data_IF_298732809363
#
_entry.id   IF_298732809363
#
_cell.length_a   1.000
_cell.length_b   1.000
_cell.length_c   1.000
_cell.angle_alpha   90.00
_cell.angle_beta   90.00
_cell.angle_gamma   90.00
#
_symmetry.space_group_name_H-M   'P 1'
#
loop_
_entity.id
_entity.type
_entity.pdbx_description
1 polymer ?
#
# COMPACT_ATOMS: atom_id res chain seq x y z
N UNK A 1 -34.19 5.27 20.22
CA UNK A 1 -33.47 4.23 20.71
C UNK A 1 -32.13 4.14 20.16
N UNK A 2 -30.95 4.63 20.79
CA UNK A 2 -29.81 4.58 19.75
C UNK A 2 -29.36 3.06 20.06
N UNK A 3 -29.26 2.14 19.06
CA UNK A 3 -28.67 0.51 19.39
C UNK A 3 -27.03 1.05 19.75
N UNK A 4 -26.34 -0.11 20.64
CA UNK A 4 -25.22 -0.06 21.11
C UNK A 4 -23.85 -0.26 20.02
N UNK A 5 -24.46 -0.03 18.78
CA UNK A 5 -23.17 -0.50 17.89
C UNK A 5 -23.45 1.04 17.23
N UNK A 6 -24.11 1.96 17.53
CA UNK A 6 -24.42 3.74 16.91
C UNK A 6 -22.95 4.25 17.15
N UNK A 7 -22.56 4.46 16.19
CA UNK A 7 -20.92 5.14 16.86
C UNK A 7 -21.03 6.71 17.50
N UNK A 8 -22.10 7.44 17.08
CA UNK A 8 -22.23 8.62 17.83
C UNK A 8 -22.23 8.00 19.29
N UNK A 9 -23.07 7.09 19.85
CA UNK A 9 -23.57 6.34 21.14
C UNK A 9 -22.09 6.32 21.61
N UNK A 10 -20.91 5.48 21.19
CA UNK A 10 -19.87 5.06 21.41
C UNK A 10 -19.01 6.00 21.70
N UNK A 11 -18.59 6.92 21.06
CA UNK A 11 -18.24 8.11 20.96
C UNK A 11 -18.51 9.25 22.24
N UNK A 12 -19.60 9.19 22.64
CA UNK A 12 -20.17 10.03 23.61
C UNK A 12 -20.05 9.31 24.87
N UNK A 13 -20.39 7.83 24.47
CA UNK A 13 -19.58 6.53 26.08
C UNK A 13 -18.06 7.11 26.11
N UNK A 14 -17.23 6.93 25.51
CA UNK A 14 -15.65 6.99 25.69
C UNK A 14 -15.10 8.47 25.83
N UNK A 15 -15.65 9.89 26.01
CA UNK A 15 -15.37 10.87 25.81
C UNK A 15 -16.46 11.68 27.17
N UNK A 16 -17.51 11.24 27.63
CA UNK A 16 -18.06 11.34 29.10
C UNK A 16 -18.92 10.48 29.68
N UNK A 17 -18.92 9.52 29.33
CA UNK A 17 -19.69 8.50 29.91
C UNK A 17 -18.73 7.07 30.77
N UNK A 18 -17.04 7.46 30.32
CA UNK A 18 -16.44 6.15 31.04
C UNK A 18 -15.88 6.99 32.60
N UNK A 19 -15.34 5.88 33.05
CA UNK A 19 -14.50 6.63 34.53
C UNK A 19 -13.92 7.47 34.55
N UNK A 20 -13.30 8.38 35.31
CA UNK A 20 -12.56 9.57 35.17
C UNK A 20 -11.23 9.58 34.87
N UNK A 21 -10.49 8.33 35.15
CA UNK A 21 -9.59 7.98 34.57
C UNK A 21 -8.99 7.38 33.27
N UNK A 22 -10.06 7.10 32.54
CA UNK A 22 -9.85 7.00 31.33
C UNK A 22 -10.57 8.14 30.25
N UNK A 23 -11.21 8.97 30.66
CA UNK A 23 -11.51 10.22 30.49
C UNK A 23 -10.39 10.86 30.22
N UNK A 24 -9.93 11.28 31.84
CA UNK A 24 -8.23 11.63 31.86
C UNK A 24 -7.03 11.80 31.54
N UNK A 25 -6.70 10.14 30.70
CA UNK A 25 -6.10 9.69 29.54
C UNK A 25 -6.14 9.81 28.46
N UNK A 26 -7.84 9.93 27.83
CA UNK A 26 -7.92 10.72 27.00
C UNK A 26 -8.00 12.45 26.43
N UNK A 27 -8.40 12.90 27.63
CA UNK A 27 -7.51 14.26 27.21
C UNK A 27 -6.15 14.46 26.89
N UNK A 28 -5.44 13.72 27.40
CA UNK A 28 -4.02 13.75 27.39
C UNK A 28 -3.70 13.10 25.96
N UNK A 29 -4.20 12.02 25.58
CA UNK A 29 -3.47 11.10 24.62
C UNK A 29 -3.95 11.94 23.11
N UNK A 30 -5.13 13.21 23.34
CA UNK A 30 -5.86 13.80 22.34
C UNK A 30 -4.70 15.09 21.84
N UNK A 31 -3.28 14.95 23.32
CA UNK A 31 -2.25 16.19 22.83
C UNK A 31 -1.65 15.80 22.23
N UNK A 32 -1.61 14.23 22.00
CA UNK A 32 0.04 13.60 21.59
C UNK A 32 -0.04 14.23 20.25
N UNK A 33 1.09 14.36 19.63
CA UNK A 33 1.94 14.54 18.60
C UNK A 33 2.81 13.43 17.40
N UNK A 34 1.95 12.61 18.56
CA UNK A 34 2.90 11.29 17.37
C UNK A 34 2.45 11.06 16.18
N UNK A 35 2.92 9.63 15.68
CA UNK A 35 2.22 9.30 14.30
C UNK A 35 1.06 8.70 14.50
N UNK A 36 0.45 8.27 13.66
CA UNK A 36 -1.28 7.98 13.04
C UNK A 36 -0.79 6.19 14.03
N UNK A 37 0.29 6.11 13.51
CA UNK A 37 0.81 4.25 13.84
C UNK A 37 0.98 4.15 15.12
N UNK A 38 1.58 5.15 15.71
CA UNK A 38 2.71 4.72 17.02
C UNK A 38 1.09 5.33 18.73
N UNK A 39 0.30 6.32 18.23
CA UNK A 39 -1.07 6.68 18.76
C UNK A 39 -1.89 5.54 18.92
N UNK A 40 -2.45 4.94 17.41
CA UNK A 40 -2.93 3.40 17.85
C UNK A 40 -2.54 2.37 18.51
N UNK A 41 -1.11 2.52 18.11
CA UNK A 41 -0.43 1.24 19.62
C UNK A 41 -0.49 1.86 21.02
N UNK A 42 -0.31 2.89 21.12
CA UNK A 42 -0.86 3.45 22.49
C UNK A 42 -1.98 3.45 23.11
N UNK A 43 -3.34 3.64 22.30
CA UNK A 43 -4.12 3.82 22.33
C UNK A 43 -4.81 2.13 22.03
N UNK A 44 -4.32 0.99 21.98
CA UNK A 44 -4.51 -0.13 21.98
C UNK A 44 -3.85 -0.51 23.21
N UNK A 45 -2.60 -0.67 23.86
CA UNK A 45 -2.42 -1.05 25.33
C UNK A 45 -2.59 -0.44 26.18
N UNK A 46 -3.09 1.16 26.15
CA UNK A 46 -3.24 1.96 27.28
C UNK A 46 -4.75 2.14 27.26
N UNK A 47 -6.03 1.87 26.51
CA UNK A 47 -7.24 2.35 26.52
C UNK A 47 -7.56 0.92 26.50
N UNK A 48 -7.50 -0.13 25.77
CA UNK A 48 -7.71 -1.08 25.77
C UNK A 48 -7.11 -2.54 26.56
N UNK A 49 -6.62 -1.91 26.73
CA UNK A 49 -5.65 -3.19 27.48
C UNK A 49 -4.89 -4.10 26.80
N UNK A 50 -4.53 -4.07 25.42
CA UNK A 50 -4.52 -5.05 24.43
C UNK A 50 -3.22 -5.03 24.35
N UNK A 51 -1.82 -5.97 24.39
CA UNK A 51 -0.34 -6.11 24.11
C UNK A 51 -0.15 -6.22 23.11
N UNK A 52 -0.96 -6.31 22.16
CA UNK A 52 -0.15 -6.34 20.59
C UNK A 52 -1.26 -7.22 19.26
N UNK A 53 -2.62 -7.63 19.85
CA UNK A 53 -3.68 -8.08 18.70
C UNK A 53 -3.64 -6.95 17.75
N UNK A 54 -3.58 -7.72 16.87
CA UNK A 54 -3.72 -6.99 15.48
C UNK A 54 -2.85 -5.50 15.13
N UNK A 55 -1.80 -5.69 16.13
CA UNK A 55 -1.14 -3.96 16.28
C UNK A 55 -0.85 -3.69 14.68
N UNK A 56 -0.28 -4.44 13.97
CA UNK A 56 0.03 -3.96 12.48
C UNK A 56 -1.25 -3.32 11.58
N UNK A 57 -2.33 -4.00 11.79
CA UNK A 57 -3.67 -3.87 11.04
C UNK A 57 -3.79 -2.41 12.09
N UNK A 58 -3.86 -2.06 12.76
CA UNK A 58 -4.15 -1.01 13.81
C UNK A 58 -3.85 -0.02 13.49
N UNK A 59 -2.41 -0.34 13.70
CA UNK A 59 -1.52 0.69 12.91
C UNK A 59 -1.31 1.40 11.50
N UNK A 60 -1.83 0.24 10.60
CA UNK A 60 -1.84 0.58 9.16
C UNK A 60 -3.19 1.23 9.36
N UNK A 61 -4.35 0.93 9.43
CA UNK A 61 -5.68 2.06 9.77
C UNK A 61 -5.81 3.49 10.11
N UNK A 62 -5.20 3.51 11.22
CA UNK A 62 -4.85 4.46 12.00
C UNK A 62 -4.20 5.93 10.86
N UNK A 63 -3.01 5.33 10.55
CA UNK A 63 -2.73 6.09 9.51
C UNK A 63 -3.53 6.58 8.02
N UNK A 64 -3.73 5.44 7.49
CA UNK A 64 -5.15 5.49 6.52
C UNK A 64 -5.55 6.80 6.90
N UNK A 65 -6.70 6.70 8.17
CA UNK A 65 -7.32 7.49 8.50
C UNK A 65 -6.94 8.66 8.67
N UNK A 66 -5.60 8.86 9.14
CA UNK A 66 -5.04 10.08 9.25
C UNK A 66 -4.56 10.98 8.03
N UNK A 67 -4.59 10.36 7.00
CA UNK A 67 -4.07 11.16 5.28
C UNK A 67 -5.23 11.12 4.85
N UNK A 68 -6.69 10.78 5.14
CA UNK A 68 -7.44 10.71 4.62
C UNK A 68 -8.30 11.93 5.21
N UNK A 69 -8.05 12.10 6.48
CA UNK A 69 -8.29 13.60 7.20
C UNK A 69 -7.61 14.30 6.63
N UNK A 70 -6.65 14.54 6.90
CA UNK A 70 -5.25 15.60 6.22
C UNK A 70 -6.01 15.93 5.31
N UNK A 71 -6.34 15.33 4.20
CA UNK A 71 -6.51 15.89 2.77
C UNK A 71 -7.94 16.24 2.49
N UNK A 72 -8.78 16.33 4.02
CA UNK A 72 -10.32 16.84 3.44
C UNK A 72 -11.18 15.42 3.10
N UNK A 73 -12.41 14.89 3.85
CA UNK A 73 -12.99 14.51 3.50
C UNK A 73 -13.85 14.55 1.93
N UNK A 74 -13.24 14.56 0.68
CA UNK A 74 -13.92 14.05 -0.13
C UNK A 74 -14.98 12.92 -0.06
N UNK A 75 -16.05 13.42 -0.10
CA UNK A 75 -17.31 12.58 -0.02
C UNK A 75 -17.33 11.69 -1.01
N UNK A 76 -16.90 10.60 -1.48
CA UNK A 76 -16.87 9.38 -1.59
C UNK A 76 -18.04 8.67 -1.58
N UNK A 77 -18.96 8.95 -1.98
CA UNK A 77 -20.11 8.16 -1.51
C UNK A 77 -19.75 6.52 -2.36
N UNK A 78 -20.49 5.37 -1.53
CA UNK A 78 -19.44 4.02 -2.17
C UNK A 78 -20.33 3.69 -3.49
N UNK A 79 -18.72 4.40 -4.40
CA UNK A 79 -18.97 4.05 -5.63
C UNK A 79 -17.51 3.22 -5.81
N UNK A 80 -17.51 2.44 -6.31
CA UNK A 80 -16.30 1.21 -6.74
C UNK A 80 -15.44 2.71 -7.29
N UNK A 81 -14.14 2.81 -6.54
CA UNK A 81 -13.11 3.57 -7.06
C UNK A 81 -12.55 3.20 -8.30
N UNK A 82 -12.67 4.30 -9.53
CA UNK A 82 -12.21 3.68 -10.89
C UNK A 82 -10.66 3.49 -10.59
N UNK A 83 -10.51 2.30 -10.53
CA UNK A 83 -8.97 1.85 -11.10
C UNK A 83 -8.47 1.90 -12.03
N UNK A 84 -8.07 3.33 -12.33
CA UNK A 84 -7.28 3.78 -13.11
C UNK A 84 -5.99 4.16 -12.36
N UNK A 85 -5.10 3.21 -13.00
CA UNK A 85 -3.48 3.70 -13.07
C UNK A 85 -2.99 4.61 -12.79
N UNK A 86 -3.21 5.70 -13.52
CA UNK A 86 -2.73 7.61 -13.38
C UNK A 86 -3.68 7.69 -12.60
N UNK A 87 -4.74 7.34 -11.46
CA UNK A 87 -5.10 8.16 -10.72
C UNK A 87 -4.45 7.73 -9.17
N UNK A 88 -4.09 8.62 -8.68
CA UNK A 88 -3.28 8.90 -7.05
C UNK A 88 -4.09 8.54 -6.17
N UNK A 89 -5.62 9.15 -6.11
CA UNK A 89 -6.35 9.29 -5.33
C UNK A 89 -7.04 7.51 -5.32
N UNK A 90 -7.45 6.79 -6.25
CA UNK A 90 -8.08 5.87 -6.55
C UNK A 90 -6.65 4.75 -5.81
N UNK A 91 -5.50 4.94 -5.66
CA UNK A 91 -4.60 4.14 -4.82
C UNK A 91 -4.79 3.94 -3.68
N UNK A 92 -5.13 4.82 -2.69
CA UNK A 92 -5.22 4.84 -1.38
C UNK A 92 -6.32 4.30 -0.80
N UNK A 93 -7.36 4.15 -1.26
CA UNK A 93 -8.68 3.37 -0.26
C UNK A 93 -8.49 1.74 -1.00
N UNK A 94 -8.10 1.28 -1.88
CA UNK A 94 -8.34 -0.50 -1.97
C UNK A 94 -6.92 -1.24 -2.05
N UNK A 95 -6.19 -0.41 -1.36
CA UNK A 95 -4.94 -0.73 -1.48
C UNK A 95 -4.48 -2.02 0.36
N UNK A 96 -5.64 -1.61 0.70
CA UNK A 96 -5.42 -2.30 2.43
C UNK A 96 -6.87 -3.90 2.00
N UNK A 97 -6.88 -4.68 1.60
CA UNK A 97 -7.89 -5.44 2.28
C UNK A 97 -6.83 -6.37 2.99
N UNK A 98 -6.10 -6.49 4.30
CA UNK A 98 -5.95 -7.29 5.17
C UNK A 98 -6.55 -8.36 5.30
N UNK A 99 -7.65 -8.67 5.09
CA UNK A 99 -8.56 -9.54 4.90
C UNK A 99 -7.83 -11.49 5.08
N UNK A 100 -7.14 -11.29 4.48
CA UNK A 100 -6.33 -12.33 4.11
C UNK A 100 -5.01 -12.36 4.80
N UNK A 101 -4.41 -13.28 5.67
CA UNK A 101 -3.39 -13.78 6.21
C UNK A 101 -1.76 -13.92 4.79
N UNK A 102 -1.28 -13.17 4.68
CA UNK A 102 -0.15 -13.55 3.53
C UNK A 102 -0.25 -12.86 2.34
N UNK A 103 -1.42 -11.67 1.92
CA UNK A 103 -1.03 -10.86 0.77
C UNK A 103 -2.50 -10.63 0.27
N UNK A 104 -3.40 -10.57 1.06
CA UNK A 104 -4.60 -10.17 0.77
C UNK A 104 -5.78 -10.40 -0.64
N UNK A 105 -4.78 -10.84 -1.36
CA UNK A 105 -5.53 -10.86 -2.81
C UNK A 105 -5.17 -12.80 -3.35
N UNK A 106 -4.86 -13.56 -2.66
CA UNK A 106 -4.65 -14.71 -2.78
C UNK A 106 -2.99 -14.94 -3.03
N UNK A 107 -1.95 -14.11 -3.52
CA UNK A 107 -0.65 -14.27 -3.54
C UNK A 107 0.56 -14.29 -2.24
N UNK A 108 1.25 -15.42 -2.51
CA UNK A 108 2.10 -15.66 -1.13
C UNK A 108 2.78 -14.83 -0.43
N UNK A 109 2.84 -13.62 -0.60
CA UNK A 109 3.83 -12.25 -0.59
C UNK A 109 3.37 -11.95 0.93
N UNK A 110 4.59 -11.92 1.73
CA UNK A 110 4.50 -11.61 2.44
C UNK A 110 3.91 -9.69 3.28
N UNK A 111 3.02 -9.38 3.72
CA UNK A 111 2.54 -8.53 3.51
C UNK A 111 3.86 -7.42 4.26
N UNK A 112 3.73 -5.81 3.59
CA UNK A 112 4.39 -4.68 3.52
C UNK A 112 5.44 -4.82 3.01
N UNK A 113 5.74 -5.88 2.10
CA UNK A 113 7.09 -6.15 1.36
C UNK A 113 6.71 -5.80 -0.56
N UNK A 114 7.78 -5.18 -0.84
CA UNK A 114 7.92 -4.40 -1.91
C UNK A 114 6.75 -5.50 -2.81
N UNK A 115 7.14 -6.52 -3.03
CA UNK A 115 6.56 -7.48 -3.69
C UNK A 115 5.20 -7.77 -3.44
N UNK A 116 4.80 -8.03 -2.23
CA UNK A 116 2.88 -7.96 -2.05
C UNK A 116 2.78 -6.79 -2.34
N UNK A 117 2.95 -5.54 -2.47
CA UNK A 117 2.80 -4.49 -3.19
C UNK A 117 2.33 -4.42 -4.35
N UNK A 118 3.15 -4.97 -5.35
CA UNK A 118 2.85 -4.65 -6.39
C UNK A 118 2.13 -5.83 -6.80
N UNK A 119 2.19 -7.19 -6.00
CA UNK A 119 1.45 -7.93 -6.68
C UNK A 119 -0.36 -7.29 -5.97
N UNK A 120 -0.73 -7.18 -4.81
CA UNK A 120 -1.68 -6.61 -4.22
C UNK A 120 -2.49 -5.67 -5.52
N UNK A 121 -1.32 -4.87 -5.98
CA UNK A 121 -1.94 -3.46 -7.09
C UNK A 121 -2.58 -3.55 -7.94
N UNK A 122 -1.61 -4.97 -8.61
CA UNK A 122 -1.80 -5.10 -10.34
C UNK A 122 -3.39 -6.22 -9.49
N UNK A 123 -3.63 -7.11 -8.79
CA UNK A 123 -4.78 -7.62 -8.15
C UNK A 123 -5.97 -6.66 -8.30
N UNK A 124 -6.01 -5.62 -7.54
CA UNK A 124 -6.68 -4.68 -7.47
C UNK A 124 -7.43 -3.96 -8.89
N UNK A 125 -6.58 -3.48 -9.42
CA UNK A 125 -6.87 -3.56 -11.48
C UNK A 125 -7.09 -4.38 -12.36
N UNK A 126 -6.91 -5.49 -11.58
CA UNK A 126 -6.86 -6.90 -12.66
C UNK A 126 -6.58 -7.08 -13.42
N UNK A 127 -5.26 -6.29 -13.59
CA UNK A 127 -3.91 -6.98 -14.35
C UNK A 127 -3.40 -7.94 -14.47
N UNK A 128 -2.74 -8.43 -15.68
CA UNK A 128 -1.85 -9.88 -15.80
C UNK A 128 -0.50 -8.95 -16.49
N UNK A 129 0.15 -9.92 -16.07
CA UNK A 129 1.41 -9.40 -17.32
C UNK A 129 0.92 -9.58 -18.93
N UNK A 130 1.24 -8.55 -19.63
CA UNK A 130 1.24 -9.13 -21.02
C UNK A 130 2.32 -9.74 -21.59
N UNK A 131 1.77 -10.84 -22.45
CA UNK A 131 2.82 -11.92 -23.34
C UNK A 131 3.13 -11.43 -24.54
N UNK A 132 4.34 -11.41 -24.91
CA UNK A 132 4.90 -11.44 -25.86
C UNK A 132 4.07 -11.11 -27.43
N UNK A 133 2.93 -12.38 -27.17
CA UNK A 133 2.40 -12.78 -28.50
C UNK A 133 0.59 -12.55 -27.75
N UNK A 134 0.88 -11.04 -26.56
CA UNK A 134 -0.52 -10.59 -26.79
C UNK A 134 -1.31 -11.45 -25.77
N UNK A 135 -0.75 -12.54 -24.63
CA UNK A 135 -1.73 -13.54 -23.90
C UNK A 135 -1.24 -12.96 -22.12
N UNK A 136 -2.52 -13.32 -21.52
CA UNK A 136 -2.25 -13.02 -20.22
C UNK A 136 -1.97 -13.77 -19.29
N UNK A 137 -0.41 -13.31 -18.35
CA UNK A 137 0.10 -14.54 -18.18
C UNK A 137 -0.22 -13.71 -16.46
N UNK A 138 -0.42 -15.11 -15.55
CA UNK A 138 -0.42 -14.53 -13.86
C UNK A 138 1.20 -14.22 -13.36
N UNK A 139 1.37 -13.65 -12.41
CA UNK A 139 2.23 -13.28 -11.62
C UNK A 139 2.27 -14.90 -10.95
N UNK A 140 3.30 -15.40 -10.19
CA UNK A 140 3.27 -16.82 -9.75
C UNK A 140 3.98 -16.57 -8.62
N UNK A 141 4.22 -16.80 -7.39
CA UNK A 141 4.21 -16.67 -6.27
C UNK A 141 5.88 -16.89 -5.76
N UNK A 142 7.20 -16.99 -6.87
CA UNK A 142 7.83 -17.05 -6.89
C UNK A 142 8.78 -16.37 -7.88
N UNK A 143 8.20 -15.52 -8.27
CA UNK A 143 8.98 -14.29 -8.95
C UNK A 143 10.31 -13.67 -8.44
N UNK A 144 10.58 -13.58 -6.86
CA UNK A 144 12.35 -13.91 -6.67
C UNK A 144 12.33 -12.71 -5.49
N UNK A 145 13.88 -11.96 -5.45
CA UNK A 145 13.78 -10.41 -5.12
C UNK A 145 12.85 -9.40 -5.78
N UNK A 146 12.60 -7.86 -5.10
CA UNK A 146 12.87 -7.28 -6.09
C UNK A 146 13.05 -6.83 -7.68
N UNK A 147 14.42 -7.05 -7.15
CA UNK A 147 15.69 -6.80 -8.35
C UNK A 147 15.34 -7.90 -9.72
N UNK A 148 14.63 -9.16 -9.24
CA UNK A 148 14.30 -10.02 -10.23
C UNK A 148 12.94 -10.37 -11.09
N UNK A 149 12.19 -9.55 -10.57
CA UNK A 149 10.48 -9.78 -11.21
C UNK A 149 10.69 -9.57 -12.41
N UNK A 150 11.47 -7.98 -13.01
CA UNK A 150 11.42 -8.22 -14.50
C UNK A 150 12.24 -9.50 -15.45
N UNK A 151 13.16 -10.10 -14.72
CA UNK A 151 14.16 -11.02 -16.25
C UNK A 151 12.84 -12.27 -15.49
N UNK A 152 12.01 -12.27 -13.96
CA UNK A 152 11.19 -13.40 -14.22
C UNK A 152 9.67 -13.26 -14.74
N UNK A 153 9.27 -12.36 -15.07
CA UNK A 153 8.39 -12.05 -16.22
C UNK A 153 8.78 -12.44 -17.67
N UNK A 154 10.27 -11.88 -17.90
CA UNK A 154 10.80 -12.58 -19.53
C UNK A 154 10.46 -13.60 -18.96
N UNK A 155 11.05 -14.12 -18.37
CA UNK A 155 11.32 -15.98 -18.37
C UNK A 155 9.53 -16.72 -18.68
N UNK A 156 8.61 -15.83 -18.57
CA UNK A 156 7.18 -16.84 -18.01
C UNK A 156 6.95 -16.10 -19.55
N UNK A 157 7.69 -15.52 -20.38
CA UNK A 157 7.17 -15.04 -21.79
C UNK A 157 6.27 -13.60 -21.43
N UNK A 158 6.75 -13.27 -20.40
CA UNK A 158 5.85 -11.99 -20.77
C UNK A 158 6.79 -10.56 -21.47
N UNK A 159 6.39 -9.72 -22.18
CA UNK A 159 6.60 -8.54 -22.50
C UNK A 159 7.56 -7.52 -21.39
N UNK A 160 8.75 -7.29 -21.91
CA UNK A 160 9.79 -6.44 -21.02
C UNK A 160 10.07 -5.70 -21.70
N UNK A 161 10.66 -4.64 -21.15
CA UNK A 161 12.01 -3.38 -21.87
C UNK A 161 12.26 -1.94 -20.48
N UNK A 162 12.55 -1.21 -21.51
CA UNK A 162 13.60 0.09 -20.34
C UNK A 162 12.86 1.04 -20.96
N UNK A 163 11.10 1.17 -21.30
CA UNK A 163 10.61 2.57 -20.98
C UNK A 163 9.65 2.44 -20.21
N UNK A 164 9.20 3.22 -19.05
CA UNK A 164 8.38 3.69 -18.57
C UNK A 164 6.73 3.51 -19.33
N UNK A 165 5.67 2.51 -18.68
CA UNK A 165 4.60 2.42 -19.12
C UNK A 165 3.05 2.54 -17.99
N UNK A 166 2.48 3.62 -18.04
CA UNK A 166 1.61 3.35 -16.97
C UNK A 166 0.88 1.77 -16.50
N UNK A 167 0.75 1.86 -15.53
CA UNK A 167 0.31 -0.01 -15.17
C UNK A 167 1.38 -1.10 -15.17
N UNK A 168 2.95 -0.64 -15.79
CA UNK A 168 3.82 -1.78 -15.66
C UNK A 168 4.31 -2.01 -14.32
N UNK A 169 4.84 -2.95 -14.06
CA UNK A 169 5.64 -3.18 -13.44
C UNK A 169 6.82 -2.69 -13.43
N UNK A 170 8.28 -2.39 -12.13
CA UNK A 170 9.40 -1.96 -12.53
C UNK A 170 10.14 -2.30 -11.02
N UNK A 171 11.60 -2.92 -11.70
CA UNK A 171 12.44 -3.47 -10.65
C UNK A 171 13.58 -2.32 -10.57
N UNK A 172 14.72 -2.38 -9.96
CA UNK A 172 15.21 -1.77 -9.47
C UNK A 172 16.27 -2.35 -9.00
N UNK A 173 17.30 -2.41 -9.33
CA UNK A 173 18.86 -3.52 -9.43
C UNK A 173 19.43 -2.76 -7.89
N UNK A 174 19.64 -3.96 -7.31
CA UNK A 174 20.28 -3.64 -5.49
C UNK A 174 21.22 -2.61 -5.58
N UNK A 175 20.94 -1.62 -4.59
CA UNK A 175 22.11 -0.42 -4.05
C UNK A 175 21.83 0.66 -5.30
N UNK A 176 21.15 0.36 -5.65
CA UNK A 176 21.15 1.60 -6.96
C UNK A 176 18.91 2.46 -6.61
N UNK A 177 18.82 3.61 -6.51
CA UNK A 177 17.66 4.31 -6.25
C UNK A 177 17.40 4.21 -4.91
N UNK A 178 18.44 4.13 -4.11
CA UNK A 178 18.43 3.53 -2.37
C UNK A 178 17.42 2.44 -2.14
N UNK A 179 18.00 1.20 -2.95
CA UNK A 179 17.46 0.07 -2.74
C UNK A 179 18.28 -0.58 -1.93
N UNK A 180 18.18 -1.82 -1.28
CA UNK A 180 18.87 -3.00 -0.97
C UNK A 180 19.43 -3.50 -1.75
N UNK A 181 20.81 -3.61 -1.68
CA UNK A 181 21.94 -3.80 -2.00
C UNK A 181 21.51 -5.88 -2.68
N UNK A 182 21.58 -6.46 -1.56
CA UNK A 182 21.06 -7.72 -1.70
C UNK A 182 19.84 -8.32 -2.58
N UNK A 183 18.66 -7.13 -2.37
CA UNK A 183 17.44 -7.70 -2.74
C UNK A 183 16.89 -6.70 -3.83
N UNK A 184 17.67 -5.68 -4.08
CA UNK A 184 17.03 -4.71 -4.94
C UNK A 184 15.53 -4.48 -4.26
N UNK A 185 14.85 -3.78 -5.31
CA UNK A 185 13.23 -3.09 -5.13
C UNK A 185 12.23 -3.29 -6.22
N UNK A 186 11.11 -3.55 -6.30
CA UNK A 186 10.00 -3.61 -7.08
C UNK A 186 9.30 -2.72 -6.77
N UNK A 187 8.37 -1.60 -7.97
CA UNK A 187 7.42 -0.63 -7.38
C UNK A 187 6.49 -0.94 -8.81
N UNK A 188 5.06 -0.10 -8.87
CA UNK A 188 4.53 -0.41 -9.79
C UNK A 188 4.61 1.26 -10.79
N UNK A 189 3.85 1.23 -11.72
CA UNK A 189 4.34 2.42 -12.14
C UNK A 189 2.90 3.42 -12.15
N UNK A 190 2.42 3.90 -11.43
CA UNK A 190 0.97 4.72 -11.95
C UNK A 190 1.33 5.48 -12.79
N UNK A 191 1.75 6.53 -13.13
CA UNK A 191 2.04 7.37 -14.20
C UNK A 191 3.46 7.90 -14.59
N UNK A 192 3.21 8.02 -16.52
CA UNK A 192 4.30 8.52 -16.45
C UNK A 192 4.02 9.63 -17.28
N UNK A 193 5.05 10.72 -17.31
CA UNK A 193 4.80 12.71 -17.61
C UNK A 193 5.45 12.71 -18.79
N UNK A 194 5.46 14.03 -19.22
CA UNK A 194 5.51 14.40 -21.06
C UNK A 194 6.74 14.31 -20.77
N UNK A 195 7.77 14.48 -19.98
CA UNK A 195 9.32 15.27 -19.56
C UNK A 195 9.79 13.71 -19.78
N UNK A 196 8.88 11.98 -19.73
CA UNK A 196 9.83 11.04 -19.52
C UNK A 196 10.12 10.07 -17.92
N UNK A 197 9.83 11.48 -16.98
CA UNK A 197 9.88 11.01 -15.46
C UNK A 197 8.33 10.04 -15.19
N UNK A 198 8.59 9.43 -13.93
CA UNK A 198 7.46 8.78 -13.89
C UNK A 198 7.14 8.41 -12.53
N UNK A 199 6.02 8.10 -12.19
CA UNK A 199 5.42 8.24 -10.86
C UNK A 199 5.51 6.55 -10.11
N UNK A 200 5.75 6.34 -9.53
CA UNK A 200 5.67 4.63 -8.74
C UNK A 200 4.97 4.79 -7.30
N UNK A 201 3.65 3.57 -7.46
CA UNK A 201 3.33 3.21 -5.99
C UNK A 201 4.41 2.01 -5.59
N UNK A 202 4.56 2.42 -4.20
CA UNK A 202 5.70 1.11 -3.68
C UNK A 202 5.45 0.92 -1.80
N UNK A 203 5.55 -0.61 -1.61
CA UNK A 203 5.75 -0.66 -0.38
C UNK A 203 7.15 -1.04 0.05
N UNK A 204 7.48 -1.47 1.38
CA UNK A 204 8.92 -1.08 1.70
C UNK A 204 9.75 -0.60 1.22
N UNK A 205 9.61 0.70 0.76
CA UNK A 205 10.64 1.85 0.44
C UNK A 205 11.59 2.10 2.08
N UNK A 206 13.25 1.72 2.09
CA UNK A 206 13.32 2.54 3.16
C UNK A 206 12.67 2.02 4.39
N UNK A 207 12.20 0.72 4.13
CA UNK A 207 11.94 0.17 5.22
C UNK A 207 9.81 0.49 6.18
N UNK A 208 9.55 1.18 4.97
CA UNK A 208 8.11 1.64 5.31
C UNK A 208 7.29 0.79 4.57
N UNK A 209 6.46 0.07 5.67
CA UNK A 209 5.49 -1.01 4.97
C UNK A 209 4.17 -0.43 4.39
N UNK A 210 3.91 0.70 4.09
CA UNK A 210 2.85 1.16 3.82
C UNK A 210 3.49 1.67 2.63
N UNK A 211 2.05 1.75 2.01
CA UNK A 211 2.48 2.61 0.49
C UNK A 211 2.76 3.93 0.47
N UNK A 212 3.93 4.23 -0.44
CA UNK A 212 4.86 5.26 -1.22
C UNK A 212 4.82 5.70 -2.25
N UNK A 213 4.59 6.88 -1.99
CA UNK A 213 5.02 7.36 -4.00
C UNK A 213 6.40 8.23 -4.21
N UNK A 214 6.71 7.57 -5.20
CA UNK A 214 8.12 8.51 -5.80
C UNK A 214 7.95 8.86 -7.02
N UNK A 215 8.47 9.84 -7.57
CA UNK A 215 8.61 10.20 -8.50
C UNK A 215 10.23 9.69 -9.01
N UNK A 216 9.86 9.11 -10.24
CA UNK A 216 11.78 8.98 -10.75
C UNK A 216 11.81 9.84 -11.90
N UNK A 217 13.01 10.75 -12.12
CA UNK A 217 13.40 11.85 -12.98
C UNK A 217 13.37 10.94 -14.23
N UNK A 218 14.39 10.23 -14.44
CA UNK A 218 14.30 9.14 -15.51
C UNK A 218 14.19 7.62 -15.34
N UNK A 219 14.11 6.97 -16.31
CA UNK A 219 14.74 5.63 -16.24
C UNK A 219 16.75 5.62 -16.88
N UNK A 220 17.32 4.47 -15.75
CA UNK A 220 18.46 4.01 -16.39
C UNK A 220 18.42 3.11 -16.40
N UNK A 221 19.80 2.47 -16.51
CA UNK A 221 20.54 0.84 -16.93
C UNK A 221 20.16 0.05 -15.53
N UNK A 222 19.95 0.22 -14.40
CA UNK A 222 19.34 -0.27 -13.05
C UNK A 222 18.03 -0.07 -13.28
N UNK A 223 16.93 0.22 -14.33
CA UNK A 223 15.87 -0.28 -14.30
C UNK A 223 15.22 -0.61 -15.56
N UNK A 224 14.26 -1.58 -15.44
CA UNK A 224 13.89 -2.18 -16.21
C UNK A 224 11.99 -2.51 -15.77
N UNK A 225 11.71 -3.17 -16.28
CA UNK A 225 10.01 -2.98 -16.72
C UNK A 225 9.58 -3.70 -17.35
N UNK A 226 8.56 -4.73 -16.40
CA UNK A 226 7.58 -5.57 -17.19
C UNK A 226 6.26 -5.00 -17.55
N UNK A 227 5.82 -5.06 -18.64
CA UNK A 227 4.72 -4.81 -19.11
C UNK A 227 3.23 -5.86 -18.71
N UNK A 228 1.93 -4.81 -18.36
CA UNK A 228 0.84 -5.34 -17.98
C UNK A 228 -0.38 -4.81 -18.98
N UNK A 229 -1.42 -6.06 -18.88
CA UNK A 229 -2.88 -5.81 -19.93
C UNK A 229 -3.72 -6.47 -18.76
N UNK A 230 -4.99 -5.82 -19.03
CA UNK A 230 -6.43 -6.13 -18.45
C UNK A 230 -6.94 -7.03 -19.01
#
# INVERSE_FOLDING_TARGET
>A
NKKWYDLDLQLDFMLHGDSPYYQSWLKDFFKNTGSAANLAQLFLTYWEGNSGDKLLERQTRATEWYYQIEKGFSQTNGGQAKSDPQSLEGVRGDLYDHSVPGGGDGMAYAYGQCTWGVAARMNQLGLKLKGRNGEKISIINTMGNGQDWVATASSLGGETGSTPRAGAIVSFVGGTHGTPASYGHVAFVEKVYDDGSFLVSETNYGGNPNYTFRKISQADSAISFAYTTK
#
